data_IF_634711582369
#
_entry.id   IF_634711582369
#
_cell.length_a   1.000
_cell.length_b   1.000
_cell.length_c   1.000
_cell.angle_alpha   90.00
_cell.angle_beta   90.00
_cell.angle_gamma   90.00
#
_symmetry.space_group_name_H-M   'P 1'
#
loop_
_entity.id
_entity.type
_entity.pdbx_description
1 polymer ?
#
# COMPACT_ATOMS: atom_id res chain seq x y z
N UNK A 1 -4.22 57.34 28.79
CA UNK A 1 -3.23 57.09 27.87
C UNK A 1 -3.17 55.22 28.28
N UNK A 2 -3.85 54.76 27.95
CA UNK A 2 -4.29 52.79 28.17
C UNK A 2 -4.72 51.93 27.27
N UNK A 3 -5.10 52.83 25.51
CA UNK A 3 -6.14 52.08 24.86
C UNK A 3 -5.09 51.66 24.11
N UNK A 4 -4.15 51.47 24.08
CA UNK A 4 -2.83 51.01 22.90
C UNK A 4 -2.44 49.60 23.44
N UNK A 5 -2.59 49.37 24.48
CA UNK A 5 -2.10 48.14 24.87
C UNK A 5 -3.03 47.06 24.99
N UNK A 6 -3.99 47.36 25.05
CA UNK A 6 -4.97 46.27 25.10
C UNK A 6 -5.19 45.19 23.83
N UNK A 7 -5.40 45.85 23.14
CA UNK A 7 -5.51 46.06 22.01
C UNK A 7 -4.33 44.87 20.58
N UNK A 8 -3.65 45.01 21.41
CA UNK A 8 -1.61 44.05 20.86
C UNK A 8 -2.07 42.56 21.63
N UNK A 9 -2.61 42.90 22.54
CA UNK A 9 -3.07 41.36 23.55
C UNK A 9 -3.79 40.52 22.57
N UNK A 10 -5.15 40.78 22.56
CA UNK A 10 -6.32 39.92 22.05
C UNK A 10 -5.79 40.05 20.03
N UNK A 11 -4.98 40.59 19.98
CA UNK A 11 -5.12 40.62 18.16
C UNK A 11 -3.72 38.91 18.25
N UNK A 12 -3.06 38.91 19.49
CA UNK A 12 -2.06 37.34 19.35
C UNK A 12 -2.93 36.19 19.59
N UNK A 13 -3.86 36.34 20.43
CA UNK A 13 -4.55 35.35 20.72
C UNK A 13 -5.44 34.57 20.14
N UNK A 14 -6.15 35.87 19.23
CA UNK A 14 -7.33 35.83 18.09
C UNK A 14 -5.97 35.08 16.70
N UNK A 15 -5.34 35.68 16.29
CA UNK A 15 -4.40 34.83 15.81
C UNK A 15 -4.13 33.60 15.43
N UNK A 16 -3.53 33.25 17.01
CA UNK A 16 -3.41 31.63 17.18
C UNK A 16 -4.50 30.99 17.72
N UNK A 17 -5.70 31.27 17.59
CA UNK A 17 -6.72 30.46 17.26
C UNK A 17 -6.97 30.62 15.94
N UNK A 18 -6.55 31.17 15.09
CA UNK A 18 -7.44 31.40 13.28
C UNK A 18 -6.55 30.31 13.23
N UNK A 19 -5.01 30.22 13.15
CA UNK A 19 -4.12 29.89 12.99
C UNK A 19 -4.63 27.96 13.40
N UNK A 20 -4.73 28.01 14.34
CA UNK A 20 -5.08 26.47 15.06
C UNK A 20 -6.09 25.95 14.56
N UNK A 21 -7.12 26.70 14.41
CA UNK A 21 -8.61 26.08 13.54
C UNK A 21 -8.32 25.77 11.81
N UNK A 22 -7.15 26.65 11.24
CA UNK A 22 -6.94 26.64 9.88
C UNK A 22 -5.92 24.75 9.72
N UNK A 23 -5.17 24.83 10.88
CA UNK A 23 -4.17 23.69 10.49
C UNK A 23 -4.91 22.82 10.81
N UNK A 24 -6.01 22.71 11.89
CA UNK A 24 -6.53 21.49 12.67
C UNK A 24 -7.81 21.11 11.35
N UNK A 25 -8.43 21.89 10.89
CA UNK A 25 -9.14 21.67 9.50
C UNK A 25 -8.46 21.26 8.09
N UNK A 26 -7.22 21.82 8.14
CA UNK A 26 -6.15 20.92 6.87
C UNK A 26 -6.17 20.44 7.57
N UNK A 27 -5.62 19.55 8.49
CA UNK A 27 -4.62 18.08 8.93
C UNK A 27 -5.92 17.28 8.98
N UNK A 28 -7.45 17.41 9.41
CA UNK A 28 -7.98 16.67 9.06
C UNK A 28 -8.84 15.93 7.82
N UNK A 29 -8.98 17.18 7.03
CA UNK A 29 -8.96 17.25 5.68
C UNK A 29 -7.88 16.10 4.22
N UNK A 30 -6.82 16.60 4.91
CA UNK A 30 -6.19 16.18 4.03
C UNK A 30 -5.65 14.49 4.61
N UNK A 31 -5.75 13.99 6.61
CA UNK A 31 -5.63 12.86 6.34
C UNK A 31 -6.52 11.97 6.17
N UNK A 32 -7.73 12.26 6.13
CA UNK A 32 -9.16 11.73 5.43
C UNK A 32 -9.24 11.31 4.28
N UNK A 33 -8.61 12.64 3.42
CA UNK A 33 -8.52 12.14 1.88
C UNK A 33 -7.44 10.95 1.04
N UNK A 34 -6.04 11.20 2.13
CA UNK A 34 -5.33 10.34 1.71
C UNK A 34 -5.62 8.91 1.93
N UNK A 35 -6.14 8.69 3.17
CA UNK A 35 -6.23 7.33 3.38
C UNK A 35 -7.95 6.46 3.02
N UNK A 36 -7.88 7.59 1.44
CA UNK A 36 -8.93 6.61 1.05
C UNK A 36 -8.40 4.96 0.69
N UNK A 37 -8.36 3.92 1.39
CA UNK A 37 -8.00 2.66 1.18
C UNK A 37 -9.05 2.21 0.14
N UNK A 38 -8.92 1.94 -1.41
CA UNK A 38 -9.80 0.86 -2.27
C UNK A 38 -9.45 -0.69 -1.32
N UNK A 39 -10.93 -0.61 -1.17
CA UNK A 39 -11.30 -1.86 -0.01
C UNK A 39 -11.10 -2.87 -1.39
N UNK A 40 -9.95 -4.19 -0.97
CA UNK A 40 -10.17 -5.14 -1.86
C UNK A 40 -11.49 -5.84 -1.63
N UNK A 41 -11.72 -6.17 -3.01
CA UNK A 41 -13.25 -6.79 -2.97
C UNK A 41 -12.69 -8.09 -1.69
N UNK A 42 -13.46 -8.34 -1.06
CA UNK A 42 -13.23 -9.70 -0.30
C UNK A 42 -13.77 -10.54 -1.22
N UNK A 43 -12.78 -11.89 -1.49
CA UNK A 43 -13.61 -13.16 -1.85
C UNK A 43 -14.67 -13.34 -1.51
N UNK A 44 -15.56 -13.28 -2.55
CA UNK A 44 -17.41 -13.97 -2.04
C UNK A 44 -16.62 -15.52 -1.04
N UNK A 45 -17.44 -15.22 0.22
CA UNK A 45 -17.01 -16.40 0.97
C UNK A 45 -17.80 -17.66 1.03
N UNK A 46 -16.53 -18.79 0.10
CA UNK A 46 -17.05 -20.05 -0.68
C UNK A 46 -16.81 -20.27 -2.23
N UNK A 47 -16.55 -18.84 -2.86
CA UNK A 47 -15.68 -19.32 -4.55
C UNK A 47 -13.73 -19.61 -4.07
N UNK A 48 -13.52 -20.02 -5.28
CA UNK A 48 -12.15 -20.21 -5.38
C UNK A 48 -11.82 -18.57 -6.17
N UNK A 49 -10.79 -18.23 -5.41
CA UNK A 49 -10.18 -17.07 -5.50
C UNK A 49 -10.14 -17.16 -7.33
N UNK A 50 -10.44 -16.31 -8.13
CA UNK A 50 -10.19 -16.15 -9.04
C UNK A 50 -9.05 -14.89 -9.38
N UNK A 51 -7.70 -14.93 -10.04
CA UNK A 51 -7.03 -13.71 -10.12
C UNK A 51 -7.30 -12.82 -11.26
N UNK A 52 -6.86 -11.93 -11.06
CA UNK A 52 -7.56 -10.84 -11.96
C UNK A 52 -6.77 -10.65 -13.08
N UNK A 53 -6.87 -11.53 -14.55
CA UNK A 53 -6.17 -11.88 -15.54
C UNK A 53 -5.70 -10.43 -16.38
N UNK A 54 -6.57 -9.42 -16.28
CA UNK A 54 -6.48 -8.01 -16.76
C UNK A 54 -5.30 -7.73 -15.93
N UNK A 55 -4.91 -7.47 -14.84
CA UNK A 55 -4.34 -7.04 -13.94
C UNK A 55 -2.62 -8.13 -13.81
N UNK A 56 -2.91 -9.05 -14.10
CA UNK A 56 -1.30 -9.77 -14.61
C UNK A 56 -1.01 -9.90 -16.10
N UNK A 57 -1.92 -10.04 -17.05
CA UNK A 57 -1.64 -8.67 -18.34
C UNK A 57 -1.08 -7.32 -18.34
N UNK A 58 -1.95 -6.59 -17.53
CA UNK A 58 -1.46 -5.19 -17.38
C UNK A 58 0.09 -4.85 -16.71
N UNK A 59 0.41 -6.26 -16.11
CA UNK A 59 1.76 -5.49 -15.49
C UNK A 59 2.93 -6.45 -16.18
N UNK A 60 2.02 -7.28 -16.63
CA UNK A 60 3.41 -8.13 -18.07
C UNK A 60 3.89 -9.49 -16.42
N UNK A 61 2.90 -9.91 -15.49
CA UNK A 61 3.62 -10.86 -14.91
C UNK A 61 3.57 -12.24 -14.98
N UNK A 62 4.35 -12.90 -15.49
CA UNK A 62 4.71 -14.48 -16.34
C UNK A 62 3.99 -15.13 -15.08
N UNK A 63 3.56 -16.31 -15.69
CA UNK A 63 3.03 -17.91 -14.32
C UNK A 63 3.77 -17.64 -13.47
N UNK A 64 5.13 -17.79 -13.45
CA UNK A 64 6.31 -18.29 -12.81
C UNK A 64 6.44 -16.64 -11.62
N UNK A 65 6.18 -15.91 -12.26
CA UNK A 65 6.37 -15.09 -11.10
C UNK A 65 5.07 -14.87 -10.09
N UNK A 66 4.12 -15.04 -10.82
CA UNK A 66 2.42 -15.59 -9.96
C UNK A 66 2.44 -16.51 -9.19
N UNK A 67 3.10 -17.77 -9.30
CA UNK A 67 3.61 -18.89 -8.58
C UNK A 67 4.60 -18.15 -7.31
N UNK A 68 5.76 -17.62 -7.56
CA UNK A 68 6.13 -16.92 -6.77
C UNK A 68 5.60 -16.07 -5.85
N UNK A 69 4.63 -15.29 -6.32
CA UNK A 69 4.02 -14.24 -5.66
C UNK A 69 3.05 -14.98 -4.67
N UNK A 70 2.33 -15.78 -5.14
CA UNK A 70 1.75 -16.72 -4.29
C UNK A 70 1.80 -17.23 -3.27
N UNK A 71 3.39 -18.02 -3.34
CA UNK A 71 4.11 -18.69 -2.64
C UNK A 71 4.25 -17.54 -1.32
N UNK A 72 4.83 -16.22 -1.88
CA UNK A 72 5.43 -15.13 -0.71
C UNK A 72 3.71 -14.57 -0.20
N UNK A 73 2.53 -14.73 -0.35
CA UNK A 73 1.31 -14.47 0.23
C UNK A 73 0.88 -15.66 1.01
N UNK A 74 1.32 -16.51 1.46
CA UNK A 74 1.09 -18.01 1.94
C UNK A 74 1.91 -17.72 2.79
N UNK A 75 3.50 -17.10 3.12
CA UNK A 75 4.26 -16.47 4.15
C UNK A 75 5.60 -18.07 3.83
N UNK A 76 5.58 -18.12 2.53
CA UNK A 76 6.81 -19.07 2.20
C UNK A 76 8.13 -18.28 1.99
N UNK A 77 9.52 -18.79 2.61
CA UNK A 77 10.66 -18.41 2.15
C UNK A 77 11.04 -18.54 1.14
N UNK A 78 12.06 -17.95 0.65
CA UNK A 78 12.14 -18.21 -0.97
C UNK A 78 13.02 -19.35 -1.22
N UNK A 79 13.54 -20.21 0.08
CA UNK A 79 14.25 -21.52 0.29
C UNK A 79 12.80 -22.46 0.26
N UNK A 80 11.63 -22.50 0.81
CA UNK A 80 10.54 -23.17 0.42
C UNK A 80 9.81 -23.19 -0.52
N UNK A 81 9.91 -22.08 -1.51
CA UNK A 81 9.42 -21.36 -2.75
C UNK A 81 10.22 -22.01 -3.51
N UNK A 82 11.78 -22.13 -3.50
CA UNK A 82 12.31 -23.03 -4.60
C UNK A 82 12.04 -24.34 -4.00
N UNK A 83 11.96 -24.63 -2.84
CA UNK A 83 11.45 -26.18 -3.18
C UNK A 83 10.45 -26.76 -3.58
N UNK A 84 9.62 -25.75 -3.08
CA UNK A 84 7.74 -26.25 -3.68
C UNK A 84 7.54 -26.15 -5.38
N UNK A 85 8.58 -25.20 -5.94
CA UNK A 85 8.47 -24.82 -7.82
C UNK A 85 9.57 -25.68 -7.60
N UNK A 86 10.72 -26.13 -7.34
CA UNK A 86 11.50 -27.16 -7.86
C UNK A 86 12.33 -26.27 -8.68
N UNK A 87 12.79 -24.98 -7.90
CA UNK A 87 13.49 -24.46 -8.49
C UNK A 87 14.75 -24.40 -7.59
N UNK A 88 16.01 -23.51 -8.16
CA UNK A 88 17.10 -23.14 -7.19
C UNK A 88 16.78 -22.00 -6.52
N UNK A 89 17.02 -21.52 -5.17
CA UNK A 89 16.84 -20.41 -4.84
C UNK A 89 17.23 -19.03 -5.30
N UNK A 90 18.45 -19.13 -6.20
CA UNK A 90 18.68 -17.87 -7.23
C UNK A 90 17.38 -17.74 -8.16
N UNK A 91 17.13 -18.47 -8.42
CA UNK A 91 15.95 -18.74 -9.56
C UNK A 91 14.89 -18.00 -8.57
N UNK A 92 14.73 -18.14 -7.95
CA UNK A 92 13.10 -17.55 -6.77
C UNK A 92 13.57 -16.47 -6.56
N UNK A 93 14.96 -16.00 -6.40
CA UNK A 93 15.13 -14.54 -6.28
C UNK A 93 15.20 -13.27 -7.49
N UNK A 94 15.53 -14.18 -8.13
CA UNK A 94 15.53 -13.05 -9.84
C UNK A 94 14.05 -13.11 -10.38
N UNK A 95 13.26 -14.13 -9.99
CA UNK A 95 11.29 -13.28 -10.33
C UNK A 95 11.21 -13.00 -9.02
N UNK A 96 11.33 -12.79 -7.75
CA UNK A 96 11.24 -11.84 -7.13
C UNK A 96 11.32 -10.68 -7.15
N UNK A 97 12.95 -10.22 -7.59
CA UNK A 97 13.05 -8.89 -8.41
C UNK A 97 12.41 -8.27 -9.24
N UNK A 98 12.53 -9.54 -10.46
CA UNK A 98 11.76 -8.86 -11.72
C UNK A 98 10.37 -8.89 -11.13
N UNK A 99 9.35 -9.71 -10.71
CA UNK A 99 8.09 -9.37 -10.02
C UNK A 99 7.80 -7.85 -9.11
N UNK A 100 9.47 -7.27 -7.96
CA UNK A 100 9.00 -6.46 -7.36
C UNK A 100 9.19 -5.29 -8.65
N UNK A 101 10.21 -5.24 -9.46
CA UNK A 101 10.23 -3.92 -10.56
C UNK A 101 8.59 -3.74 -11.28
N UNK A 102 8.05 -4.95 -12.28
CA UNK A 102 6.75 -4.95 -12.26
C UNK A 102 5.39 -4.30 -11.81
N UNK A 103 5.75 -5.02 -10.07
CA UNK A 103 4.69 -4.73 -9.16
C UNK A 103 5.40 -2.83 -8.40
N UNK A 104 6.47 -2.03 -8.82
CA UNK A 104 6.98 -1.46 -8.62
C UNK A 104 7.06 -1.23 -6.63
N UNK A 105 7.25 -2.35 -6.41
CA UNK A 105 7.59 -2.95 -4.98
C UNK A 105 8.93 -2.66 -5.06
N UNK A 106 9.17 -2.21 -3.28
CA UNK A 106 10.69 -1.77 -2.78
C UNK A 106 10.94 -3.28 -1.97
N UNK A 107 10.32 -3.82 -1.40
CA UNK A 107 10.23 -4.84 -0.37
C UNK A 107 9.07 -6.03 -0.70
N UNK A 108 9.10 -6.90 0.16
CA UNK A 108 7.88 -7.93 -0.16
C UNK A 108 6.33 -7.82 0.57
N UNK A 109 6.56 -7.39 2.23
CA UNK A 109 5.45 -6.82 2.15
C UNK A 109 4.81 -5.94 1.42
N UNK A 110 5.69 -4.66 1.13
CA UNK A 110 4.87 -4.05 -0.30
C UNK A 110 4.32 -4.56 -1.34
N UNK A 111 5.20 -5.93 -2.18
CA UNK A 111 4.40 -6.37 -3.22
C UNK A 111 3.08 -7.32 -2.74
N UNK A 112 3.27 -7.97 -1.62
CA UNK A 112 2.37 -8.42 -0.89
C UNK A 112 0.79 -8.11 -1.56
N UNK A 113 1.08 -6.53 -0.42
CA UNK A 113 -0.10 -5.59 -0.41
C UNK A 113 -0.40 -4.63 -1.64
N UNK A 114 0.38 -4.75 -2.87
CA UNK A 114 0.12 -3.78 -4.03
C UNK A 114 -0.69 -5.33 -4.81
N UNK A 115 -0.44 -6.28 -5.00
CA UNK A 115 -0.60 -7.29 -5.38
C UNK A 115 -2.46 -7.62 -5.02
N UNK A 116 -2.46 -7.66 -3.61
CA UNK A 116 -4.05 -7.57 -3.05
C UNK A 116 -4.74 -6.90 -3.09
N UNK A 117 -4.08 -5.25 -3.19
CA UNK A 117 -5.20 -4.43 -4.29
C UNK A 117 -5.24 -4.01 -5.58
N UNK A 118 -4.99 -5.14 -6.04
CA UNK A 118 -4.67 -5.43 -7.88
C UNK A 118 -5.55 -6.47 -7.60
N UNK A 119 -6.32 -7.31 -6.52
CA UNK A 119 -6.98 -8.31 -6.90
C UNK A 119 -5.94 -9.67 -7.78
N UNK A 120 -4.78 -9.54 -7.68
CA UNK A 120 -3.64 -10.95 -7.92
C UNK A 120 -3.83 -11.80 -7.33
N UNK A 121 -3.89 -11.89 -5.69
CA UNK A 121 -4.11 -12.94 -4.70
C UNK A 121 -4.66 -12.64 -3.49
N UNK A 122 -5.47 -13.40 -2.62
CA UNK A 122 -6.55 -13.54 -1.30
C UNK A 122 -5.91 -12.23 -0.78
#
# INVERSE_FOLDING_TARGET
MEYKFFVRDLSLEFYLGVVSLLFTGLGIWVGLKLTRKKNPIPPPAGGNFVPNESALQQFGISPREYEVLEGMAQGFSNQEIADKLFLSINTVKTHTSNLFLKLEARRRTQAIQKAKALGLIP
#
